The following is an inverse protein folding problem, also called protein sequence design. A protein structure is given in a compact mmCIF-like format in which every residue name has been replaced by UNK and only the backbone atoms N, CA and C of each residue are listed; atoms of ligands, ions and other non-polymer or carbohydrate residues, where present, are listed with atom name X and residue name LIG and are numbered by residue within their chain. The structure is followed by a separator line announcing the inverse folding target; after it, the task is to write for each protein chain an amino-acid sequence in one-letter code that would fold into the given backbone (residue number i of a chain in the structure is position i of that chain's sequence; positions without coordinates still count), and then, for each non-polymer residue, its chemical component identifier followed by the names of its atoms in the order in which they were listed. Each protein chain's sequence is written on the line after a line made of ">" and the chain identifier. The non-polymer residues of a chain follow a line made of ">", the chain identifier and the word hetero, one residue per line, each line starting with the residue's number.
data_IF_412498110804
#
_entry.id   IF_412498110804
#
_cell.length_a   1.000
_cell.length_b   1.000
_cell.length_c   1.000
_cell.angle_alpha   90.00
_cell.angle_beta   90.00
_cell.angle_gamma   90.00
#
_symmetry.space_group_name_H-M   'P 1'
#
loop_
_entity.id
_entity.type
_entity.pdbx_description
1 polymer ?
#
# COMPACT_ATOMS: atom_id res chain seq x y z
N UNK A 1 16.78 -17.46 7.38
CA UNK A 1 15.46 -17.86 7.34
C UNK A 1 15.39 -16.77 6.39
N UNK A 2 14.37 -17.21 5.61
CA UNK A 2 13.62 -16.71 4.02
C UNK A 2 12.24 -16.76 4.21
N UNK A 3 11.73 -15.14 3.72
CA UNK A 3 9.96 -15.35 3.24
C UNK A 3 9.37 -15.07 2.32
N UNK A 4 8.87 -15.11 1.58
CA UNK A 4 8.19 -14.10 0.63
C UNK A 4 7.16 -13.66 0.60
N UNK A 5 6.42 -13.61 2.07
CA UNK A 5 5.49 -13.20 2.79
C UNK A 5 5.28 -11.46 2.50
N UNK A 6 4.54 -10.80 2.40
CA UNK A 6 4.30 -9.46 2.09
C UNK A 6 4.27 -8.84 3.26
N UNK A 7 4.91 -7.97 3.69
CA UNK A 7 5.30 -7.22 4.79
C UNK A 7 5.11 -5.74 4.81
N UNK A 8 4.96 -4.95 5.75
CA UNK A 8 5.32 -3.48 5.22
C UNK A 8 6.13 -2.46 6.94
N UNK A 9 6.41 -1.51 6.08
CA UNK A 9 7.43 -1.03 7.53
C UNK A 9 6.22 -0.56 9.09
N UNK A 10 5.09 -0.66 8.91
CA UNK A 10 3.86 -0.12 9.48
C UNK A 10 3.58 -1.60 10.76
N UNK A 11 4.31 -3.07 10.01
CA UNK A 11 4.55 -4.08 10.72
C UNK A 11 5.68 -3.94 11.71
N UNK A 12 6.37 -3.19 11.85
CA UNK A 12 7.57 -3.04 12.80
C UNK A 12 7.13 -2.86 13.70
N UNK A 13 6.13 -1.71 14.28
CA UNK A 13 6.06 -1.30 15.75
C UNK A 13 4.80 -2.73 16.12
N UNK A 14 4.40 -3.22 15.63
CA UNK A 14 3.70 -4.54 16.22
C UNK A 14 4.48 -5.16 16.74
N UNK A 15 5.64 -5.36 15.78
CA UNK A 15 6.42 -6.49 15.52
C UNK A 15 7.75 -6.82 16.86
N UNK A 16 7.83 -5.52 17.45
CA UNK A 16 8.88 -4.74 18.62
C UNK A 16 8.32 -5.06 19.51
N UNK A 17 7.09 -4.81 19.78
CA UNK A 17 5.70 -5.19 20.92
C UNK A 17 5.94 -6.16 21.19
N UNK A 18 5.93 -7.46 20.46
CA UNK A 18 5.60 -8.78 20.17
C UNK A 18 7.06 -9.69 21.10
N UNK A 19 7.80 -9.16 20.44
CA UNK A 19 9.04 -9.83 20.49
C UNK A 19 9.86 -9.20 22.05
N UNK A 20 9.45 -8.21 22.29
CA UNK A 20 10.01 -7.61 23.91
C UNK A 20 8.93 -8.34 24.43
N UNK A 21 8.15 -8.72 24.45
CA UNK A 21 6.95 -9.33 25.90
C UNK A 21 6.22 -8.43 26.05
N UNK A 22 5.94 -7.55 25.00
CA UNK A 22 5.01 -6.42 25.29
C UNK A 22 3.69 -6.30 24.96
N UNK A 23 2.69 -6.30 25.96
CA UNK A 23 1.13 -6.46 24.97
C UNK A 23 1.11 -5.58 23.56
N UNK A 24 0.93 -6.18 22.32
CA UNK A 24 0.80 -5.62 20.84
C UNK A 24 -0.54 -4.50 21.47
N UNK A 25 -0.58 -3.40 20.94
CA UNK A 25 -1.24 -2.93 20.92
C UNK A 25 -3.22 -2.95 20.11
N UNK A 26 -4.29 -2.54 20.25
CA UNK A 26 -5.25 -3.08 19.82
C UNK A 26 -5.19 -2.27 17.79
N UNK A 27 -5.87 -2.97 17.79
CA UNK A 27 -6.30 -2.64 15.42
C UNK A 27 -6.64 -1.08 16.07
N UNK A 28 -6.16 -0.30 15.34
CA UNK A 28 -6.78 0.98 14.83
C UNK A 28 -8.47 0.83 14.58
N UNK A 29 -9.11 1.96 14.86
CA UNK A 29 -10.59 2.07 14.17
C UNK A 29 -10.22 3.18 13.01
N UNK A 30 -11.15 2.94 12.34
CA UNK A 30 -10.88 3.59 10.70
C UNK A 30 -10.96 5.25 10.95
N UNK A 31 -11.13 5.76 12.62
CA UNK A 31 -10.31 7.10 12.53
C UNK A 31 -9.72 7.11 14.13
N UNK A 32 -8.69 7.07 13.92
CA UNK A 32 -8.20 6.51 14.87
C UNK A 32 -6.75 7.95 15.39
N UNK A 33 -7.43 9.49 15.07
CA UNK A 33 -6.74 10.56 15.22
C UNK A 33 -6.55 10.53 16.87
N UNK A 34 -7.30 10.23 17.54
CA UNK A 34 -7.57 10.68 18.76
C UNK A 34 -6.81 9.49 19.61
N UNK A 35 -6.48 8.32 19.24
CA UNK A 35 -5.78 7.18 20.12
C UNK A 35 -4.47 7.64 20.84
N UNK A 36 -4.50 6.79 21.53
CA UNK A 36 -3.46 7.46 22.38
C UNK A 36 -2.63 5.75 21.78
N UNK A 37 -2.80 4.87 21.78
CA UNK A 37 -1.79 3.89 21.30
C UNK A 37 -3.05 2.56 20.47
N UNK A 38 -2.39 2.58 19.14
CA UNK A 38 -3.31 1.34 18.30
C UNK A 38 -1.95 1.38 17.08
N UNK A 39 -2.39 0.19 16.41
CA UNK A 39 -1.92 -0.82 15.43
C UNK A 39 -2.40 -0.87 14.31
N UNK A 40 -1.81 -0.73 12.86
CA UNK A 40 -2.31 -0.96 11.71
C UNK A 40 -1.54 -1.90 11.31
N UNK A 41 -0.32 -2.15 11.82
CA UNK A 41 0.41 -3.30 10.86
C UNK A 41 -0.10 -4.62 11.91
N UNK A 42 0.42 -5.87 11.49
CA UNK A 42 0.33 -7.02 11.83
C UNK A 42 2.04 -7.01 12.28
N UNK A 43 1.76 -7.51 13.84
CA UNK A 43 3.14 -8.77 13.81
C UNK A 43 3.78 -9.70 13.10
N UNK A 44 5.05 -9.80 12.62
CA UNK A 44 5.60 -10.71 11.62
C UNK A 44 6.92 -11.47 12.33
N UNK A 45 6.41 -11.75 13.88
CA UNK A 45 7.20 -12.54 14.97
C UNK A 45 6.41 -13.88 14.44
N UNK A 46 5.52 -14.11 13.68
CA UNK A 46 4.69 -15.60 13.45
C UNK A 46 5.75 -16.05 12.28
N UNK A 47 5.99 -15.46 11.14
CA UNK A 47 6.75 -15.58 10.10
C UNK A 47 8.36 -16.12 10.30
N UNK A 48 8.74 -15.40 11.81
CA UNK A 48 10.08 -15.57 12.41
C UNK A 48 10.26 -17.66 12.95
N UNK A 49 9.03 -18.04 12.87
CA UNK A 49 8.77 -19.09 13.35
C UNK A 49 8.13 -20.39 12.33
N UNK A 50 7.57 -19.55 11.49
CA UNK A 50 6.87 -20.17 10.02
C UNK A 50 6.61 -19.49 9.23
N UNK A 51 8.03 -19.18 8.19
CA UNK A 51 8.43 -18.31 7.26
C UNK A 51 7.57 -18.72 5.97
N UNK A 52 6.69 -19.98 6.10
CA UNK A 52 5.97 -20.28 4.48
C UNK A 52 4.32 -20.40 5.49
N UNK A 53 4.13 -19.66 6.44
CA UNK A 53 2.62 -19.81 6.73
C UNK A 53 1.72 -18.67 5.90
N UNK A 54 0.53 -19.09 5.33
CA UNK A 54 -0.71 -18.08 4.74
C UNK A 54 -0.51 -17.01 5.88
N UNK A 55 -0.52 -15.45 4.89
CA UNK A 55 -0.09 -14.67 5.45
C UNK A 55 -0.91 -12.93 4.45
N UNK A 56 -0.85 -11.75 4.78
CA UNK A 56 -1.55 -10.75 4.26
C UNK A 56 -1.12 -10.98 2.29
N UNK A 57 -2.47 -10.82 1.98
CA UNK A 57 -2.96 -11.10 0.69
C UNK A 57 -2.28 -9.71 -0.26
N UNK A 58 -1.65 -8.55 0.44
CA UNK A 58 -0.87 -7.73 -0.50
C UNK A 58 -0.52 -6.29 0.48
N UNK A 59 0.18 -5.98 0.23
CA UNK A 59 1.29 -4.50 0.78
C UNK A 59 1.16 -2.92 -0.18
N UNK A 60 0.91 -2.51 0.89
CA UNK A 60 0.24 -0.92 0.19
C UNK A 60 1.23 -0.22 0.24
N UNK A 61 1.12 0.93 -0.62
CA UNK A 61 2.32 1.99 -0.73
C UNK A 61 1.24 3.36 -1.40
N UNK A 62 1.38 4.35 -1.11
CA UNK A 62 0.73 5.67 -1.76
C UNK A 62 1.61 6.58 -1.93
N UNK A 63 1.57 7.29 -3.01
CA UNK A 63 2.48 8.66 -3.39
C UNK A 63 1.78 9.86 -3.95
N UNK A 64 1.77 11.15 -3.49
CA UNK A 64 1.10 12.63 -4.17
C UNK A 64 1.36 13.23 -5.17
N UNK A 65 0.87 13.71 -5.63
CA UNK A 65 1.04 14.54 -7.16
C UNK A 65 0.19 15.98 -6.96
N UNK A 66 0.02 17.09 -7.73
CA UNK A 66 1.68 17.45 -7.55
C UNK A 66 2.24 17.58 -6.38
N UNK A 67 3.09 17.52 -5.68
CA UNK A 67 4.07 17.97 -4.68
C UNK A 67 3.65 19.59 -4.25
N UNK A 68 3.64 20.37 -5.38
CA UNK A 68 2.98 21.40 -4.96
C UNK A 68 1.76 21.95 -4.21
N UNK A 69 1.71 23.07 -3.22
CA UNK A 69 1.17 23.36 -2.31
C UNK A 69 0.86 22.27 -0.63
N UNK A 70 1.97 21.56 -0.69
CA UNK A 70 2.27 20.82 0.43
C UNK A 70 2.91 21.64 1.04
N UNK A 71 2.67 21.56 2.69
CA UNK A 71 3.36 22.56 3.28
C UNK A 71 5.37 22.71 3.10
N UNK A 72 5.96 23.55 2.99
CA UNK A 72 6.90 23.45 2.56
C UNK A 72 8.15 23.27 4.12
N UNK A 73 8.86 22.50 3.66
CA UNK A 73 10.35 22.06 4.54
C UNK A 73 10.95 23.00 3.98
N UNK A 74 11.47 23.35 6.05
CA UNK A 74 12.22 24.22 5.72
C UNK A 74 13.66 23.57 4.97
N UNK A 75 14.85 24.29 4.29
CA UNK A 75 15.61 24.20 4.02
C UNK A 75 15.64 23.34 2.60
N UNK A 76 14.54 22.97 2.14
CA UNK A 76 14.33 22.31 1.15
C UNK A 76 13.84 22.84 -0.27
N UNK A 77 14.11 22.44 -1.65
CA UNK A 77 13.72 23.59 -2.59
C UNK A 77 12.01 23.77 -2.93
N UNK A 78 11.43 24.43 -2.87
CA UNK A 78 9.51 23.99 -3.51
C UNK A 78 9.60 23.24 -4.20
N UNK A 79 8.29 22.62 -3.87
CA UNK A 79 8.07 21.10 -4.68
C UNK A 79 7.24 21.52 -5.76
N UNK A 80 7.79 20.58 -6.81
CA UNK A 80 7.28 20.98 -8.43
C UNK A 80 6.05 21.08 -8.45
N UNK A 81 5.18 22.22 -9.29
CA UNK A 81 3.63 22.23 -9.78
C UNK A 81 3.32 20.70 -10.92
N UNK A 82 2.38 20.76 -10.83
CA UNK A 82 1.95 19.64 -12.50
C UNK A 82 1.27 20.69 -13.17
N UNK A 83 1.61 20.54 -14.48
CA UNK A 83 1.18 20.59 -15.69
C UNK A 83 -1.13 21.15 -15.19
N UNK A 84 -1.25 20.45 -14.32
CA UNK A 84 -2.53 20.30 -14.69
C UNK A 84 -3.37 21.43 -13.20
N UNK A 85 -2.28 21.40 -12.00
CA UNK A 85 -2.60 21.82 -10.83
C UNK A 85 -3.72 20.80 -9.99
N UNK A 86 -3.71 19.87 -10.52
CA UNK A 86 -4.91 18.78 -9.58
C UNK A 86 -4.36 18.27 -8.67
N UNK A 87 -4.95 17.94 -7.69
CA UNK A 87 -4.21 17.32 -6.89
C UNK A 87 -5.13 15.46 -6.95
N UNK A 88 -4.03 14.71 -6.90
CA UNK A 88 -4.06 13.56 -7.34
C UNK A 88 -3.05 12.56 -6.07
N UNK A 89 -3.47 11.20 -6.16
CA UNK A 89 -3.17 10.41 -5.22
C UNK A 89 -3.05 8.87 -5.43
N UNK A 90 -1.43 8.64 -6.31
CA UNK A 90 -1.43 7.33 -6.61
C UNK A 90 -1.58 6.15 -5.22
N UNK A 91 -2.48 5.40 -5.28
CA UNK A 91 -2.25 4.38 -4.42
C UNK A 91 -1.96 3.22 -5.30
N UNK A 92 -1.25 2.29 -4.53
CA UNK A 92 -0.68 1.27 -5.06
C UNK A 92 -0.08 -0.20 -4.10
N UNK A 93 -0.88 -1.30 -4.45
CA UNK A 93 -0.91 -2.64 -4.03
C UNK A 93 0.55 -3.48 -4.57
N UNK A 94 1.24 -4.18 -3.64
CA UNK A 94 1.89 -5.18 -4.27
C UNK A 94 0.92 -6.65 -3.70
N UNK A 95 0.55 -7.23 -4.86
CA UNK A 95 -0.26 -8.68 -4.81
C UNK A 95 0.50 -10.05 -5.65
N UNK A 96 0.53 -10.75 -5.15
CA UNK A 96 0.99 -11.50 -6.00
C UNK A 96 1.82 -11.73 -7.17
N UNK A 97 2.05 -11.91 -8.45
CA UNK A 97 2.98 -11.24 -9.09
C UNK A 97 2.82 -10.02 -9.33
N UNK A 98 1.77 -9.27 -9.26
CA UNK A 98 1.60 -7.82 -9.60
C UNK A 98 1.99 -6.91 -9.01
N UNK A 99 2.09 -5.77 -9.26
CA UNK A 99 2.39 -4.29 -8.90
C UNK A 99 1.11 -3.53 -9.19
N UNK A 100 0.44 -3.22 -8.76
CA UNK A 100 -1.15 -2.36 -9.42
C UNK A 100 -0.91 -1.15 -8.75
N UNK A 101 -1.12 0.02 -9.43
CA UNK A 101 -1.45 1.12 -8.83
C UNK A 101 -2.70 1.98 -9.81
N UNK A 102 -3.48 2.83 -8.92
CA UNK A 102 -4.83 3.83 -9.51
C UNK A 102 -4.10 4.57 -8.85
N UNK A 103 -4.25 6.28 -9.65
CA UNK A 103 -4.39 7.36 -9.51
C UNK A 103 -5.64 8.26 -9.48
N UNK A 104 -6.01 8.26 -8.27
CA UNK A 104 -7.45 9.43 -8.32
C UNK A 104 -7.17 11.04 -7.56
N UNK A 105 -7.65 11.75 -8.19
CA UNK A 105 -8.57 12.75 -7.54
C UNK A 105 -8.21 12.81 -6.32
N UNK A 106 -7.67 13.65 -5.77
CA UNK A 106 -7.92 13.92 -4.13
C UNK A 106 -8.34 14.91 -3.48
N UNK A 107 -9.33 15.09 -2.83
CA UNK A 107 -9.56 16.30 -1.50
C UNK A 107 -8.52 16.30 -0.72
N UNK A 108 -7.80 17.13 -0.27
CA UNK A 108 -6.52 17.65 1.11
C UNK A 108 -7.12 18.06 1.90
N UNK A 109 -7.97 18.56 1.83
CA UNK A 109 -8.99 19.19 3.05
C UNK A 109 -9.60 18.07 3.32
N UNK A 110 -10.58 17.51 2.81
CA UNK A 110 -11.23 16.03 3.91
C UNK A 110 -10.06 14.90 3.73
N UNK A 111 -8.97 14.58 3.07
CA UNK A 111 -8.02 13.72 2.86
C UNK A 111 -8.78 12.94 2.40
N UNK A 112 -8.96 12.52 1.49
CA UNK A 112 -10.06 11.39 0.48
C UNK A 112 -10.23 11.86 -0.21
N UNK A 113 -9.73 10.24 -1.21
CA UNK A 113 -9.94 10.07 -2.87
C UNK A 113 -10.74 9.74 -3.09
N UNK A 114 -11.33 10.34 -4.61
CA UNK A 114 -12.27 10.29 -5.48
C UNK A 114 -12.26 9.00 -5.94
N UNK A 115 -12.67 7.94 -5.92
CA UNK A 115 -12.46 6.58 -6.19
C UNK A 115 -13.04 6.33 -7.83
N UNK A 116 -13.88 7.20 -8.24
CA UNK A 116 -14.95 7.42 -9.76
C UNK A 116 -14.34 7.99 -10.30
N UNK A 117 -13.18 9.11 -10.16
CA UNK A 117 -12.24 9.97 -10.84
C UNK A 117 -11.06 9.32 -11.29
N UNK A 118 -10.31 8.17 -11.74
CA UNK A 118 -9.35 7.86 -12.14
C UNK A 118 -8.59 8.45 -13.54
N UNK A 119 -7.35 8.99 -12.85
CA UNK A 119 -6.43 9.56 -13.91
C UNK A 119 -5.72 8.71 -14.41
N UNK A 120 -5.17 7.58 -13.93
CA UNK A 120 -4.31 6.96 -14.79
C UNK A 120 -3.97 5.69 -14.16
N UNK A 121 -3.97 4.00 -14.42
CA UNK A 121 -3.80 3.16 -14.09
C UNK A 121 -2.40 2.60 -14.36
N UNK A 122 -2.18 1.97 -13.66
CA UNK A 122 -0.42 0.95 -13.88
C UNK A 122 -0.85 -0.50 -13.67
N UNK A 123 -0.03 -1.48 -14.29
CA UNK A 123 0.01 -2.56 -13.88
C UNK A 123 1.35 -3.23 -14.17
N UNK A 124 2.02 -3.80 -13.55
CA UNK A 124 2.98 -4.41 -13.80
C UNK A 124 3.62 -5.53 -13.20
N UNK A 125 4.53 -6.85 -13.98
CA UNK A 125 4.18 -8.23 -13.62
C UNK A 125 5.85 -8.10 -13.46
N UNK A 126 5.79 -8.66 -11.79
CA UNK A 126 6.82 -9.10 -11.37
C UNK A 126 6.97 -10.41 -10.78
N UNK A 127 6.21 -11.40 -11.38
CA UNK A 127 5.96 -12.70 -11.53
C UNK A 127 7.98 -13.41 -11.44
N UNK A 128 8.54 -12.85 -12.14
CA UNK A 128 9.96 -13.41 -12.20
C UNK A 128 10.86 -11.82 -11.27
N UNK A 129 11.85 -12.35 -10.17
CA UNK A 129 12.92 -11.40 -9.91
C UNK A 129 13.83 -11.26 -10.35
N UNK A 130 13.65 -10.47 -11.64
CA UNK A 130 14.68 -9.75 -12.21
C UNK A 130 15.37 -8.55 -11.81
N UNK A 131 16.44 -8.45 -12.23
CA UNK A 131 17.19 -6.80 -11.81
C UNK A 131 17.42 -6.09 -13.30
N UNK A 132 16.50 -6.51 -14.51
CA UNK A 132 16.90 -6.19 -15.86
C UNK A 132 15.45 -5.17 -16.23
N UNK A 133 15.85 -5.09 -17.13
CA UNK A 133 15.18 -3.65 -17.95
C UNK A 133 13.94 -4.34 -18.28
N UNK A 134 12.75 -5.19 -17.90
CA UNK A 134 11.35 -5.26 -18.28
C UNK A 134 10.87 -5.46 -16.99
N UNK A 135 11.00 -5.00 -15.88
CA UNK A 135 10.33 -5.26 -14.18
C UNK A 135 9.04 -4.51 -14.45
N UNK A 136 9.41 -2.72 -15.09
CA UNK A 136 8.16 -2.05 -14.58
C UNK A 136 7.97 -0.82 -15.95
N UNK A 137 8.90 -1.63 -16.83
CA UNK A 137 9.23 -0.60 -18.49
C UNK A 137 7.84 -0.85 -19.48
N UNK A 138 6.96 -2.06 -19.16
CA UNK A 138 5.35 -1.88 -19.77
C UNK A 138 4.35 -1.52 -18.45
N UNK A 139 3.47 -0.62 -18.81
CA UNK A 139 1.93 -0.67 -18.04
C UNK A 139 1.22 -1.40 -18.99
N UNK A 140 0.99 -2.82 -18.46
CA UNK A 140 0.13 -3.85 -18.80
C UNK A 140 -1.45 -3.51 -18.91
N UNK A 141 -1.75 -2.04 -18.05
CA UNK A 141 -3.30 -1.86 -17.36
C UNK A 141 -4.44 -1.39 -18.75
N UNK A 142 -4.08 -1.95 -19.83
CA UNK A 142 -4.85 -0.95 -20.98
C UNK A 142 -4.72 -2.39 -22.16
N UNK A 143 -4.15 -3.43 -21.92
CA UNK A 143 -3.71 -4.47 -22.42
C UNK A 143 -4.95 -5.35 -22.72
N UNK A 144 -5.82 -5.38 -23.75
CA UNK A 144 -7.52 -6.18 -23.43
C UNK A 144 -7.59 -7.31 -22.52
N UNK A 145 -6.44 -8.31 -22.65
CA UNK A 145 -6.30 -9.47 -21.69
C UNK A 145 -5.98 -9.40 -20.28
N UNK A 146 -5.73 -7.96 -19.68
CA UNK A 146 -5.97 -7.56 -18.66
C UNK A 146 -6.74 -7.02 -17.81
N UNK A 147 -7.91 -6.85 -18.52
CA UNK A 147 -9.11 -6.20 -18.11
C UNK A 147 -9.32 -6.69 -16.66
N UNK A 148 -9.84 -8.08 -17.12
CA UNK A 148 -10.79 -9.17 -15.58
C UNK A 148 -9.76 -8.18 -14.38
N UNK A 149 -8.41 -8.70 -14.65
CA UNK A 149 -7.27 -8.58 -13.47
C UNK A 149 -7.56 -7.18 -13.10
N UNK A 150 -7.41 -6.24 -14.14
CA UNK A 150 -7.25 -5.08 -12.98
C UNK A 150 -8.64 -4.92 -12.97
N UNK A 151 -9.92 -4.92 -13.48
CA UNK A 151 -11.00 -4.67 -12.28
C UNK A 151 -10.84 -5.43 -10.87
N UNK A 152 -10.30 -6.58 -10.90
CA UNK A 152 -10.24 -7.27 -9.72
C UNK A 152 -9.38 -6.61 -8.93
N UNK A 153 -7.99 -6.20 -9.06
CA UNK A 153 -7.26 -5.62 -8.28
C UNK A 153 -7.77 -4.29 -8.23
N UNK A 154 -8.57 -3.21 -9.06
CA UNK A 154 -8.74 -2.04 -8.12
C UNK A 154 -10.08 -2.45 -7.27
N UNK A 155 -10.91 -3.93 -6.96
CA UNK A 155 -11.81 -3.87 -6.11
C UNK A 155 -11.52 -3.91 -4.73
N UNK A 156 -10.02 -4.90 -5.03
CA UNK A 156 -8.97 -5.26 -3.88
C UNK A 156 -8.28 -4.14 -2.92
N UNK A 157 -8.29 -2.88 -4.60
CA UNK A 157 -7.09 -1.28 -3.84
C UNK A 157 -8.35 -0.90 -2.74
N UNK A 158 -9.55 -0.42 -3.68
CA UNK A 158 -10.52 0.18 -3.15
C UNK A 158 -11.21 -0.22 -1.74
N UNK A 159 -11.08 -1.15 -1.71
CA UNK A 159 -11.44 -2.28 -0.27
C UNK A 159 -10.08 -1.72 0.49
N UNK A 160 -8.88 -1.80 0.27
CA UNK A 160 -8.14 -0.70 1.26
C UNK A 160 -7.45 -2.33 2.48
N UNK A 161 -6.53 -1.64 3.08
CA UNK A 161 -5.43 -2.77 3.84
C UNK A 161 -6.58 -3.45 4.72
N UNK A 162 -7.69 -3.37 5.44
CA UNK A 162 -8.28 -3.64 6.29
C UNK A 162 -8.76 -5.59 5.88
N UNK A 163 -8.87 -5.44 4.58
CA UNK A 163 -8.93 -6.63 4.08
C UNK A 163 -8.10 -7.20 3.60
N UNK A 164 -6.99 -6.87 3.81
CA UNK A 164 -5.72 -7.59 3.24
C UNK A 164 -5.03 -8.41 4.44
N UNK A 165 -5.01 -8.43 6.09
CA UNK A 165 -4.79 -8.55 6.97
C UNK A 165 -4.17 -9.96 6.43
N UNK A 166 -3.32 -10.82 7.68
CA UNK A 166 -3.07 -12.21 7.75
C UNK A 166 -5.00 -12.72 8.14
N UNK A 167 -4.82 -14.11 7.75
CA UNK A 167 -5.90 -15.08 8.62
C UNK A 167 -5.96 -14.60 10.08
N UNK A 168 -6.85 -14.63 10.68
CA UNK A 168 -7.11 -14.56 12.18
C UNK A 168 -6.68 -16.17 12.28
N UNK A 169 -5.33 -16.17 12.71
CA UNK A 169 -5.06 -17.18 13.36
C UNK A 169 -5.26 -17.42 14.80
N UNK A 170 -5.89 -18.13 15.60
CA UNK A 170 -6.21 -18.07 16.95
C UNK A 170 -4.98 -18.72 17.05
N UNK A 171 -3.99 -18.12 17.63
CA UNK A 171 -3.15 -18.58 18.88
C UNK A 171 -3.34 -18.41 19.86
#
# INVERSE_FOLDING_TARGET
>A
MRTDALVELIDIFPSLTELSGIDVPPMCTENSAKSIACVEGSSVAPLLKNPTMEWKKASFSQYPRPISGLKQIPGKPPFAGNEHGENVMGYTMRVDKYRFTEWYKFDRDTSKPNFTDTWGTELYDHSTPTTLFNDENANLAYKPEMKDTVEELRKMLQAGWRHALPPKNRY
#
